data_IF_156933360324
#
_entry.id   IF_156933360324
#
_cell.length_a   1.000
_cell.length_b   1.000
_cell.length_c   1.000
_cell.angle_alpha   90.00
_cell.angle_beta   90.00
_cell.angle_gamma   90.00
#
_symmetry.space_group_name_H-M   'P 1'
#
loop_
_entity.id
_entity.type
_entity.pdbx_description
1 polymer ?
#
# COMPACT_ATOMS: atom_id res chain seq x y z
N UNK A 1 -39.75 11.59 -18.45
CA UNK A 1 -38.72 10.96 -19.52
C UNK A 1 -37.39 11.83 -19.56
N UNK A 2 -36.41 11.41 -18.66
CA UNK A 2 -34.49 11.40 -18.34
C UNK A 2 -34.23 11.19 -19.58
N UNK A 3 -33.82 12.62 -20.33
CA UNK A 3 -32.78 11.90 -21.51
C UNK A 3 -31.83 10.85 -21.12
N UNK A 4 -30.86 10.48 -21.61
CA UNK A 4 -29.83 9.92 -21.36
C UNK A 4 -28.51 10.98 -20.81
N UNK A 5 -27.98 10.35 -19.46
CA UNK A 5 -27.49 11.36 -18.86
C UNK A 5 -25.54 11.49 -20.04
N UNK A 6 -25.67 12.57 -20.33
CA UNK A 6 -23.90 12.28 -21.28
C UNK A 6 -23.20 11.69 -19.97
N UNK A 7 -22.21 10.90 -21.01
CA UNK A 7 -20.93 10.32 -20.39
C UNK A 7 -20.46 11.48 -20.01
N UNK A 8 -20.20 11.61 -18.47
CA UNK A 8 -19.45 12.29 -17.83
C UNK A 8 -18.24 11.50 -18.30
N UNK A 9 -17.08 11.97 -18.65
CA UNK A 9 -15.56 11.66 -18.53
C UNK A 9 -15.48 11.17 -17.46
N UNK A 10 -15.45 9.46 -17.17
CA UNK A 10 -15.12 8.85 -15.60
C UNK A 10 -13.91 9.05 -15.89
N UNK A 11 -13.43 9.53 -14.53
CA UNK A 11 -12.02 9.32 -13.98
C UNK A 11 -11.13 7.95 -14.20
N UNK A 12 -10.49 7.56 -14.75
CA UNK A 12 -9.50 6.36 -15.18
C UNK A 12 -8.70 6.39 -13.48
N UNK A 13 -8.91 4.96 -13.40
CA UNK A 13 -7.88 4.28 -12.31
C UNK A 13 -6.75 5.29 -12.61
N UNK A 14 -6.17 5.58 -11.78
CA UNK A 14 -4.44 6.23 -11.32
C UNK A 14 -3.74 5.08 -10.80
N UNK A 15 -2.22 5.57 -10.70
CA UNK A 15 -1.05 5.14 -10.23
C UNK A 15 -1.20 5.68 -8.55
N UNK A 16 -0.29 5.56 -7.74
CA UNK A 16 -0.10 5.91 -6.19
C UNK A 16 0.94 7.04 -6.48
N UNK A 17 1.92 7.13 -7.40
CA UNK A 17 2.75 8.29 -8.10
C UNK A 17 2.56 9.47 -7.35
N UNK A 18 1.19 10.74 -8.37
CA UNK A 18 0.59 11.66 -8.05
C UNK A 18 -0.19 12.04 -6.63
N UNK A 19 -0.59 10.55 -6.48
CA UNK A 19 -1.30 10.52 -4.94
C UNK A 19 0.03 11.02 -3.88
N UNK A 20 0.95 9.69 -3.79
CA UNK A 20 1.79 10.08 -2.83
C UNK A 20 2.75 11.46 -2.61
N UNK A 21 2.79 12.36 -3.99
CA UNK A 21 3.56 12.92 -3.96
C UNK A 21 2.49 14.33 -3.48
N UNK A 22 1.66 14.24 -4.03
CA UNK A 22 0.59 14.95 -2.83
C UNK A 22 0.33 15.50 -1.75
N UNK A 23 0.58 13.79 -1.35
CA UNK A 23 0.13 13.47 0.10
C UNK A 23 1.75 13.63 0.81
N UNK A 24 2.46 13.58 0.58
CA UNK A 24 3.90 13.97 0.81
C UNK A 24 4.50 15.61 1.03
N UNK A 25 3.64 16.18 -0.18
CA UNK A 25 4.02 18.07 -0.27
C UNK A 25 2.55 18.71 0.67
N UNK A 26 1.42 17.85 1.18
CA UNK A 26 0.63 18.07 1.80
C UNK A 26 0.70 17.86 2.67
N UNK A 27 1.82 17.13 3.39
CA UNK A 27 1.50 16.25 4.95
C UNK A 27 0.88 15.60 5.49
N UNK A 28 -0.20 14.58 4.46
CA UNK A 28 -1.16 13.64 5.11
C UNK A 28 -0.92 11.86 4.50
N UNK A 29 -1.30 11.05 5.22
CA UNK A 29 -1.07 9.80 4.34
C UNK A 29 -2.53 9.40 4.06
N UNK A 30 -2.06 8.81 2.89
CA UNK A 30 -3.47 8.16 1.60
C UNK A 30 -3.38 6.71 2.54
N UNK A 31 -4.90 6.29 2.60
CA UNK A 31 -5.84 4.87 3.10
C UNK A 31 -5.34 3.97 1.85
N UNK A 32 -4.83 2.76 2.45
CA UNK A 32 -5.10 1.52 1.75
C UNK A 32 -6.25 0.56 2.47
N UNK A 33 -7.09 0.08 1.72
CA UNK A 33 -8.31 -0.98 2.03
C UNK A 33 -8.25 -1.64 1.63
N UNK A 34 -8.55 -3.03 2.12
CA UNK A 34 -8.60 -4.43 1.55
C UNK A 34 -9.65 -4.27 1.46
N UNK A 35 -9.92 -4.83 0.42
CA UNK A 35 -11.74 -5.30 -0.44
C UNK A 35 -11.75 -6.68 -0.98
N UNK A 36 -12.92 -7.08 -0.56
CA UNK A 36 -13.21 -8.37 -0.79
C UNK A 36 -14.81 -9.12 -1.33
N UNK A 37 -15.35 -8.02 -1.15
CA UNK A 37 -17.32 -7.49 -1.13
C UNK A 37 -17.72 -6.71 -1.52
N UNK A 38 -18.63 -6.11 -2.06
CA UNK A 38 -19.52 -5.14 -2.33
C UNK A 38 -19.63 -4.21 -1.29
N UNK A 39 -20.27 -4.92 -0.21
CA UNK A 39 -20.57 -3.76 1.17
C UNK A 39 -19.13 -3.07 1.70
N UNK A 40 -17.76 -4.01 1.81
CA UNK A 40 -16.69 -3.47 1.81
C UNK A 40 -16.53 -2.07 0.74
N UNK A 41 -16.36 -2.34 0.09
CA UNK A 41 -16.11 -1.28 -1.32
C UNK A 41 -17.15 0.14 -1.27
N UNK A 42 -18.64 -0.48 -0.71
CA UNK A 42 -19.19 1.10 -0.57
C UNK A 42 -19.03 1.96 0.64
N UNK A 43 -19.17 0.91 2.10
CA UNK A 43 -18.76 1.77 2.46
C UNK A 43 -17.21 2.31 3.09
N UNK A 44 -16.29 2.04 2.22
CA UNK A 44 -14.86 2.59 2.11
C UNK A 44 -15.15 3.44 1.41
N UNK A 45 -15.93 3.87 -0.18
CA UNK A 45 -15.84 4.90 -1.05
C UNK A 45 -16.72 5.78 -0.41
N UNK A 46 -18.22 5.32 0.40
CA UNK A 46 -18.95 6.49 1.02
C UNK A 46 -18.28 7.31 2.06
N UNK A 47 -17.29 6.92 2.55
CA UNK A 47 -16.34 7.51 3.70
C UNK A 47 -15.67 8.35 3.08
N UNK A 48 -14.73 8.12 1.65
CA UNK A 48 -14.08 8.16 1.05
C UNK A 48 -14.60 9.80 0.33
N UNK A 49 -15.32 9.75 0.04
CA UNK A 49 -17.11 10.53 -0.43
C UNK A 49 -17.14 11.79 0.53
N UNK A 50 -17.14 11.38 1.74
CA UNK A 50 -17.51 12.38 2.59
C UNK A 50 -16.28 13.56 2.85
N UNK A 51 -15.16 12.40 3.07
CA UNK A 51 -13.74 13.12 3.52
C UNK A 51 -13.18 13.88 2.21
N UNK A 52 -13.79 13.88 1.13
CA UNK A 52 -13.09 13.88 -0.33
C UNK A 52 -11.34 13.81 -0.78
N UNK A 53 -11.28 12.31 -0.08
CA UNK A 53 -9.91 11.54 0.18
C UNK A 53 -9.66 11.08 -1.05
N UNK A 54 -8.68 10.88 -1.58
CA UNK A 54 -8.02 9.84 -2.86
C UNK A 54 -8.18 8.56 -1.90
N UNK A 55 -7.79 7.17 -2.54
CA UNK A 55 -8.28 6.17 -1.48
C UNK A 55 -7.07 5.22 -2.66
N UNK A 56 -6.70 3.80 -1.90
CA UNK A 56 -6.37 2.88 -2.42
C UNK A 56 -6.96 1.43 -2.32
N UNK A 57 -7.85 1.14 -3.23
CA UNK A 57 -8.14 -0.22 -2.98
C UNK A 57 -7.46 -1.14 -3.41
N UNK A 58 -7.28 -2.11 -2.64
CA UNK A 58 -6.12 -3.13 -1.98
C UNK A 58 -6.75 -4.38 -1.96
N UNK A 59 -6.19 -5.62 -2.84
CA UNK A 59 -7.08 -6.61 -3.09
C UNK A 59 -5.61 -8.07 -2.76
N UNK A 60 -5.63 -8.43 -1.56
CA UNK A 60 -4.90 -9.74 -1.74
C UNK A 60 -5.22 -10.86 -2.27
N UNK A 61 -4.35 -12.00 -2.45
CA UNK A 61 -4.30 -13.03 -2.87
C UNK A 61 -5.39 -13.94 -2.48
N UNK A 62 -5.53 -14.18 -1.39
CA UNK A 62 -7.16 -14.35 -1.03
C UNK A 62 -8.31 -13.65 -0.99
N UNK A 63 -8.44 -12.50 -1.08
CA UNK A 63 -9.34 -11.59 -1.52
C UNK A 63 -9.48 -12.14 -2.94
N UNK A 64 -9.04 -12.19 -3.66
CA UNK A 64 -8.79 -12.96 -5.57
C UNK A 64 -9.28 -14.36 -5.52
N UNK A 65 -8.94 -15.58 -4.55
CA UNK A 65 -9.77 -16.47 -4.90
C UNK A 65 -10.74 -16.26 -4.30
N UNK A 66 -11.21 -15.62 -2.85
CA UNK A 66 -13.00 -15.45 -3.04
C UNK A 66 -13.77 -15.23 -3.83
N UNK A 67 -13.26 -13.82 -4.81
CA UNK A 67 -14.31 -13.14 -5.20
C UNK A 67 -14.08 -13.21 -6.31
N UNK A 68 -13.13 -14.00 -7.00
CA UNK A 68 -11.95 -13.73 -8.05
C UNK A 68 -12.13 -12.17 -9.07
N UNK A 69 -10.99 -12.49 -9.60
CA UNK A 69 -9.97 -11.00 -10.19
C UNK A 69 -11.43 -10.47 -10.81
N UNK A 70 -12.08 -10.15 -11.58
CA UNK A 70 -12.92 -9.76 -12.28
C UNK A 70 -14.33 -9.30 -11.27
N UNK A 71 -14.81 -9.81 -10.41
CA UNK A 71 -15.30 -9.43 -9.86
C UNK A 71 -15.01 -7.90 -9.29
N UNK A 72 -13.97 -8.27 -8.44
CA UNK A 72 -13.33 -7.44 -7.94
C UNK A 72 -13.06 -6.03 -8.42
N UNK A 73 -11.89 -6.59 -9.66
CA UNK A 73 -11.86 -5.42 -11.05
C UNK A 73 -13.56 -4.11 -10.94
N UNK A 74 -15.00 -4.98 -11.48
CA UNK A 74 -15.71 -4.41 -11.60
C UNK A 74 -16.25 -3.66 -10.35
N UNK A 75 -16.21 -4.16 -9.45
CA UNK A 75 -16.37 -3.70 -8.23
C UNK A 75 -16.01 -2.25 -8.11
N UNK A 76 -14.57 -2.25 -8.40
CA UNK A 76 -13.77 -0.37 -8.25
C UNK A 76 -13.76 0.17 -9.58
N UNK A 77 -13.84 -0.93 -10.84
CA UNK A 77 -15.11 0.61 -11.70
C UNK A 77 -15.98 1.36 -11.15
N UNK A 78 -17.00 0.26 -10.77
CA UNK A 78 -18.26 0.94 -10.12
C UNK A 78 -17.57 1.76 -9.04
N UNK A 79 -16.82 1.67 -8.12
CA UNK A 79 -16.50 2.66 -7.01
C UNK A 79 -16.33 3.57 -8.04
N UNK A 80 -15.20 3.76 -9.41
CA UNK A 80 -14.55 5.39 -10.24
C UNK A 80 -15.94 6.18 -10.69
N UNK A 81 -16.76 5.21 -11.04
CA UNK A 81 -17.89 5.95 -11.28
C UNK A 81 -18.86 6.38 -10.74
N UNK A 82 -19.35 5.77 -8.94
CA UNK A 82 -20.22 6.40 -8.33
C UNK A 82 -19.12 7.42 -7.27
N UNK A 83 -18.00 8.06 -7.43
CA UNK A 83 -17.45 8.39 -6.54
C UNK A 83 -16.66 9.77 -7.05
N UNK A 84 -16.53 9.05 -8.32
CA UNK A 84 -15.25 10.77 -9.35
C UNK A 84 -13.93 11.19 -8.12
N UNK A 85 -13.23 10.12 -7.62
CA UNK A 85 -12.20 10.31 -6.58
C UNK A 85 -11.32 9.51 -7.52
N UNK A 86 -9.96 10.43 -7.33
CA UNK A 86 -8.72 9.22 -7.63
C UNK A 86 -8.54 8.02 -7.02
N UNK A 87 -8.81 6.96 -7.77
CA UNK A 87 -8.70 5.56 -6.72
C UNK A 87 -7.52 4.62 -7.53
N UNK A 88 -6.61 3.98 -6.81
CA UNK A 88 -5.68 3.38 -7.48
C UNK A 88 -6.14 1.78 -7.10
N UNK A 89 -6.05 0.81 -7.70
CA UNK A 89 -5.72 -0.88 -7.46
C UNK A 89 -5.02 -1.63 -6.66
N UNK A 90 -4.82 -1.98 -6.16
CA UNK A 90 -3.35 -2.61 -6.21
C UNK A 90 -3.41 -3.89 -5.37
N UNK A 91 -2.66 -4.49 -5.64
CA UNK A 91 -2.08 -5.92 -5.39
C UNK A 91 -1.51 -5.88 -3.71
N UNK A 92 -2.03 -6.17 -2.93
CA UNK A 92 -1.54 -6.74 -1.15
C UNK A 92 -0.96 -7.97 -1.20
N UNK A 93 0.12 -7.68 -0.82
CA UNK A 93 1.41 -9.05 -0.53
C UNK A 93 1.31 -9.81 -1.73
N UNK A 94 1.71 -9.59 -2.72
CA UNK A 94 2.28 -10.70 -4.33
C UNK A 94 3.39 -11.24 -3.50
N UNK A 95 2.60 -12.75 -3.38
CA UNK A 95 4.19 -13.65 -2.87
C UNK A 95 4.86 -14.17 -4.24
N UNK A 96 4.74 -13.83 -5.25
CA UNK A 96 4.87 -14.18 -6.77
C UNK A 96 5.41 -13.29 -7.75
N UNK A 97 6.28 -13.44 -8.58
CA UNK A 97 6.34 -12.47 -9.94
C UNK A 97 4.83 -12.86 -10.64
N UNK A 98 4.52 -14.20 -10.69
CA UNK A 98 2.90 -14.65 -11.22
C UNK A 98 1.82 -13.93 -10.73
N UNK A 99 1.80 -13.88 -9.84
CA UNK A 99 0.79 -13.05 -9.04
C UNK A 99 0.92 -11.30 -9.37
N UNK A 100 2.03 -10.81 -9.78
CA UNK A 100 1.78 -9.33 -10.30
C UNK A 100 1.85 -9.27 -11.38
N UNK A 101 2.19 -10.04 -12.09
CA UNK A 101 1.88 -10.29 -13.90
C UNK A 101 0.16 -9.89 -13.62
N UNK A 102 -0.21 -11.30 -13.46
CA UNK A 102 -1.31 -11.44 -13.62
C UNK A 102 -2.70 -9.97 -12.98
N UNK A 103 -2.26 -9.54 -12.29
CA UNK A 103 -2.60 -8.22 -11.62
C UNK A 103 -2.63 -7.27 -12.73
N UNK A 104 -0.97 -6.78 -13.17
CA UNK A 104 -0.46 -6.12 -14.14
C UNK A 104 -1.52 -6.06 -15.25
N UNK A 105 -1.55 -7.13 -16.12
CA UNK A 105 -2.46 -8.32 -17.02
C UNK A 105 -3.88 -7.23 -16.94
N UNK A 106 -4.27 -7.51 -15.78
CA UNK A 106 -5.84 -7.29 -15.48
C UNK A 106 -6.32 -6.20 -14.94
N UNK A 107 -5.32 -5.28 -15.35
CA UNK A 107 -6.08 -3.79 -14.85
C UNK A 107 -5.81 -3.24 -13.43
N UNK A 108 -4.66 -3.63 -12.86
CA UNK A 108 -4.07 -2.97 -11.49
C UNK A 108 -3.06 -1.88 -11.90
N UNK A 109 -3.36 -0.63 -11.18
CA UNK A 109 -2.50 0.52 -11.26
C UNK A 109 -1.01 0.17 -10.59
N UNK A 110 -1.37 -0.42 -9.61
CA UNK A 110 -0.26 -0.76 -8.19
C UNK A 110 -0.12 -2.30 -8.22
N UNK A 111 0.81 -2.92 -7.89
CA UNK A 111 1.15 -4.10 -7.17
C UNK A 111 2.33 -3.95 -6.46
N UNK A 112 2.43 -5.03 -4.94
CA UNK A 112 3.09 -5.00 -4.36
C UNK A 112 3.35 -6.62 -4.26
N UNK A 113 5.14 -6.49 -4.50
CA UNK A 113 5.85 -8.00 -4.34
C UNK A 113 6.65 -7.89 -2.90
N UNK A 114 5.78 -9.18 -2.16
CA UNK A 114 6.66 -9.57 -1.08
C UNK A 114 7.38 -10.66 -0.81
N UNK A 115 8.68 -10.43 -0.84
CA UNK A 115 9.93 -11.11 -1.09
C UNK A 115 10.74 -11.02 0.14
N UNK A 116 10.00 -10.31 1.39
CA UNK A 116 10.68 -10.20 2.48
C UNK A 116 10.73 -11.46 3.03
N UNK A 117 10.58 -12.57 3.19
CA UNK A 117 10.72 -13.77 3.64
C UNK A 117 12.36 -14.76 2.87
N UNK A 118 12.74 -14.01 2.20
CA UNK A 118 14.29 -14.23 1.45
C UNK A 118 15.32 -13.50 2.09
N UNK A 119 16.49 -13.73 1.68
CA UNK A 119 17.94 -13.12 1.80
C UNK A 119 17.24 -11.84 1.10
N UNK A 120 18.33 -10.59 1.60
CA UNK A 120 17.95 -9.15 0.85
C UNK A 120 18.43 -10.04 -0.95
N UNK A 121 19.44 -10.17 -1.42
CA UNK A 121 20.00 -10.28 -2.60
C UNK A 121 18.91 -11.28 -3.64
N UNK A 122 18.21 -12.33 -3.19
CA UNK A 122 17.55 -12.80 -3.69
C UNK A 122 16.06 -11.57 -3.62
N UNK A 123 15.52 -11.17 -2.36
CA UNK A 123 14.66 -9.71 -2.22
C UNK A 123 14.67 -9.31 -3.66
N UNK A 124 16.02 -8.45 -3.53
CA UNK A 124 16.57 -7.67 -4.53
C UNK A 124 16.30 -8.42 -6.01
N UNK A 125 15.94 -9.42 -6.50
CA UNK A 125 16.21 -9.89 -7.15
C UNK A 125 14.40 -10.16 -8.23
N UNK A 126 14.28 -10.82 -7.00
CA UNK A 126 12.70 -10.72 -7.11
C UNK A 126 12.17 -9.71 -7.63
N UNK A 127 11.92 -8.81 -6.56
CA UNK A 127 11.46 -7.25 -6.71
C UNK A 127 11.65 -6.82 -8.03
N UNK A 128 13.17 -6.81 -8.74
CA UNK A 128 13.23 -6.13 -9.80
C UNK A 128 12.91 -6.72 -10.84
N UNK A 129 13.01 -8.25 -10.89
CA UNK A 129 12.03 -8.94 -12.41
C UNK A 129 10.66 -8.16 -12.28
N UNK A 130 9.78 -7.57 -11.09
CA UNK A 130 8.48 -7.38 -10.67
C UNK A 130 8.43 -5.61 -11.57
N UNK A 131 9.26 -4.62 -11.28
CA UNK A 131 9.54 -3.29 -11.55
C UNK A 131 9.67 -3.47 -12.66
N UNK A 132 10.56 -4.43 -13.35
CA UNK A 132 10.62 -4.47 -14.92
C UNK A 132 9.43 -4.37 -15.44
N UNK A 133 8.58 -5.64 -15.30
CA UNK A 133 7.68 -5.64 -16.09
C UNK A 133 6.54 -4.81 -15.90
N UNK A 134 6.36 -4.45 -14.40
CA UNK A 134 5.37 -3.35 -14.06
C UNK A 134 5.32 -2.18 -14.62
N UNK A 135 6.15 -1.69 -14.74
CA UNK A 135 6.77 -0.15 -15.30
C UNK A 135 6.98 -0.01 -16.88
N UNK A 136 7.34 -1.79 -17.53
CA UNK A 136 6.70 -1.27 -18.89
C UNK A 136 5.15 -1.68 -19.28
N UNK A 137 4.49 -1.32 -18.48
CA UNK A 137 3.18 -1.61 -18.27
C UNK A 137 2.44 -0.52 -17.90
N UNK A 138 3.04 0.17 -17.26
CA UNK A 138 2.66 1.86 -16.63
C UNK A 138 1.91 1.78 -15.17
N UNK A 139 2.32 0.53 -14.70
CA UNK A 139 1.96 0.39 -13.46
C UNK A 139 2.61 0.01 -12.40
N UNK A 140 2.70 1.15 -11.27
CA UNK A 140 3.43 1.48 -9.89
C UNK A 140 3.99 -0.12 -9.28
N UNK A 141 5.20 -0.33 -8.50
CA UNK A 141 5.11 -0.84 -7.95
C UNK A 141 5.97 -0.94 -6.00
N UNK A 142 5.63 -1.88 -5.34
CA UNK A 142 5.71 -1.63 -3.72
C UNK A 142 6.49 -2.42 -3.33
N UNK A 143 7.44 -2.62 -2.54
CA UNK A 143 7.97 -3.87 -1.92
C UNK A 143 8.48 -3.99 -0.49
N UNK A 144 8.38 -4.85 -0.03
CA UNK A 144 8.90 -4.88 1.23
C UNK A 144 10.11 -5.22 1.93
N UNK A 145 10.95 -4.89 2.81
CA UNK A 145 11.93 -4.86 3.84
C UNK A 145 11.59 -4.87 5.08
N UNK A 146 12.42 -5.62 5.80
CA UNK A 146 11.91 -6.34 7.28
C UNK A 146 10.74 -7.46 7.13
N UNK A 147 9.84 -7.52 8.66
CA UNK A 147 9.04 -8.37 8.40
C UNK A 147 8.32 -8.53 9.54
N UNK A 148 7.08 -7.60 9.59
CA UNK A 148 6.10 -8.03 10.27
C UNK A 148 5.60 -9.03 10.79
N UNK A 149 5.00 -8.98 12.20
CA UNK A 149 4.47 -10.04 12.61
C UNK A 149 2.96 -10.32 12.77
N UNK A 150 2.13 -11.37 12.63
CA UNK A 150 0.93 -11.13 12.63
C UNK A 150 0.59 -12.19 11.48
N UNK A 151 -0.93 -12.11 11.47
CA UNK A 151 -1.43 -13.09 10.37
C UNK A 151 -2.14 -12.15 9.82
N UNK A 152 -2.47 -11.64 8.18
CA UNK A 152 -2.93 -11.54 7.41
C UNK A 152 -3.38 -12.17 5.96
N UNK A 153 -4.36 -12.71 6.11
CA UNK A 153 -5.05 -13.55 4.14
C UNK A 153 -3.84 -14.89 4.65
N UNK A 154 -3.13 -14.69 3.71
CA UNK A 154 -2.34 -15.87 3.50
C UNK A 154 -0.83 -15.76 3.89
N UNK A 155 -0.68 -14.49 4.60
CA UNK A 155 0.25 -13.95 5.32
C UNK A 155 0.69 -14.77 6.98
N UNK A 156 1.45 -15.13 7.22
CA UNK A 156 1.60 -15.33 8.49
C UNK A 156 3.23 -15.51 9.00
N UNK A 157 3.31 -14.17 10.08
CA UNK A 157 4.76 -14.28 10.71
C UNK A 157 4.78 -14.42 12.03
N UNK A 158 5.85 -15.24 12.63
CA UNK A 158 5.18 -15.20 14.37
C UNK A 158 6.50 -14.21 14.55
N UNK A 159 6.31 -14.06 15.85
CA UNK A 159 6.49 -12.85 16.80
C UNK A 159 8.45 -13.02 16.71
N UNK A 160 9.20 -14.27 16.63
CA UNK A 160 10.52 -14.75 16.46
C UNK A 160 11.44 -14.35 14.77
N UNK A 161 10.20 -14.72 13.91
CA UNK A 161 10.33 -14.44 12.51
C UNK A 161 10.34 -12.43 12.56
N UNK A 162 9.47 -11.56 13.02
CA UNK A 162 9.60 -10.28 12.91
C UNK A 162 11.37 -10.02 12.68
N UNK A 163 11.29 -8.70 11.69
CA UNK A 163 12.75 -8.43 11.15
C UNK A 163 12.42 -6.84 11.32
N UNK A 164 12.98 -5.89 12.26
CA UNK A 164 12.98 -4.54 12.00
C UNK A 164 13.73 -3.87 10.58
N UNK A 165 13.28 -3.38 9.67
CA UNK A 165 13.97 -3.01 8.64
C UNK A 165 15.17 -2.10 8.99
N UNK A 166 16.49 -2.33 8.27
CA UNK A 166 17.94 -1.81 8.18
C UNK A 166 17.63 -0.35 7.56
N UNK A 167 17.74 0.78 8.14
CA UNK A 167 17.65 2.13 7.52
C UNK A 167 18.98 2.09 6.37
N UNK A 168 20.17 2.01 6.19
CA UNK A 168 20.69 1.49 5.19
C UNK A 168 20.36 0.50 3.92
N UNK A 169 20.62 -0.60 4.92
CA UNK A 169 19.36 -1.55 3.32
C UNK A 169 18.23 -1.14 2.53
N UNK A 170 17.49 -0.31 3.58
CA UNK A 170 16.13 0.02 3.01
C UNK A 170 16.78 0.89 1.89
N UNK A 171 17.21 2.10 1.82
CA UNK A 171 17.99 2.97 0.85
C UNK A 171 19.16 1.80 -0.22
N UNK A 172 19.50 1.13 0.15
CA UNK A 172 20.74 0.69 -1.09
C UNK A 172 19.05 -0.60 -1.93
N UNK A 173 18.07 -1.46 -1.38
CA UNK A 173 17.13 -1.73 -1.41
C UNK A 173 16.34 -1.29 -2.38
N UNK A 174 15.86 0.10 -2.52
CA UNK A 174 15.30 0.97 -3.39
C UNK A 174 16.20 1.13 -4.24
N UNK A 175 17.66 1.82 -4.44
CA UNK A 175 18.07 2.37 -5.46
C UNK A 175 18.32 1.14 -6.21
N UNK A 176 18.56 -0.47 -5.51
CA UNK A 176 18.90 -1.51 -6.65
C UNK A 176 17.74 -1.68 -7.22
N UNK A 177 16.63 -1.79 -6.86
CA UNK A 177 15.46 -2.29 -7.33
C UNK A 177 14.88 -1.37 -8.08
N UNK A 178 14.71 0.10 -7.81
CA UNK A 178 13.92 0.88 -8.80
C UNK A 178 12.53 0.90 -8.06
N UNK A 179 11.92 0.44 -7.16
CA UNK A 179 10.19 0.33 -6.35
C UNK A 179 9.70 1.68 -6.21
N UNK A 180 9.03 2.19 -6.41
CA UNK A 180 8.37 3.37 -6.18
C UNK A 180 7.46 3.71 -4.84
N UNK A 181 7.54 2.76 -4.07
CA UNK A 181 7.19 2.93 -2.43
C UNK A 181 7.91 1.60 -1.75
N UNK A 182 8.20 1.70 -0.60
CA UNK A 182 8.95 0.65 0.42
C UNK A 182 7.91 0.57 1.32
N UNK A 183 7.44 -0.77 1.55
CA UNK A 183 6.94 -1.01 3.27
C UNK A 183 7.91 -1.24 4.20
N UNK A 184 7.87 -0.64 5.41
CA UNK A 184 8.73 -0.95 6.41
C UNK A 184 8.48 -1.38 7.62
N UNK A 185 9.57 -2.41 8.40
CA UNK A 185 8.71 -2.75 9.46
C UNK A 185 9.52 -2.17 10.89
N UNK A 186 8.77 -1.34 11.70
CA UNK A 186 8.90 -1.16 12.78
C UNK A 186 8.39 -0.82 13.82
N UNK A 187 7.29 -2.12 13.52
CA UNK A 187 6.75 -2.21 15.40
C UNK A 187 5.30 -2.46 14.62
N UNK A 188 4.88 -2.51 14.32
CA UNK A 188 3.39 -2.66 13.43
C UNK A 188 3.23 -3.84 13.56
N UNK A 189 2.31 -4.48 13.34
CA UNK A 189 1.64 -6.33 13.02
C UNK A 189 0.41 -5.99 12.73
N UNK A 190 0.10 -7.36 11.56
CA UNK A 190 -0.89 -7.61 10.89
C UNK A 190 -2.16 -8.28 11.67
N UNK A 191 -3.07 -7.98 11.23
CA UNK A 191 -4.41 -8.80 11.86
C UNK A 191 -5.04 -7.71 12.61
N UNK A 192 -6.39 -8.17 13.76
CA UNK A 192 -7.38 -7.28 14.47
C UNK A 192 -6.55 -7.00 15.72
N UNK A 193 -5.29 -8.05 16.18
CA UNK A 193 -4.62 -8.08 17.31
C UNK A 193 -3.37 -7.04 17.26
N UNK A 194 -2.99 -6.07 17.18
CA UNK A 194 -1.99 -5.51 17.39
C UNK A 194 -0.88 -5.31 17.88
N UNK A 195 -1.07 -5.59 19.21
CA UNK A 195 -0.05 -5.78 20.22
C UNK A 195 -0.25 -6.62 21.46
N UNK A 196 0.24 -7.39 21.84
CA UNK A 196 0.63 -9.05 22.98
C UNK A 196 1.13 -8.24 24.11
N UNK A 197 1.40 -6.56 23.81
CA UNK A 197 2.23 -5.89 25.55
C UNK A 197 2.08 -4.64 25.04
N UNK A 198 2.83 -3.65 25.96
CA UNK A 198 2.84 -2.58 25.56
C UNK A 198 3.24 -2.27 24.04
N UNK A 199 2.14 -0.97 23.33
CA UNK A 199 2.56 -0.77 21.98
C UNK A 199 4.11 0.03 21.83
N UNK A 200 4.59 -0.40 21.10
CA UNK A 200 5.86 0.23 20.23
C UNK A 200 6.23 0.34 18.80
N UNK A 201 6.70 1.87 18.38
CA UNK A 201 6.77 1.81 17.29
C UNK A 201 8.80 2.41 17.04
N UNK A 202 9.40 2.23 16.20
CA UNK A 202 10.88 2.33 16.31
C UNK A 202 10.89 3.74 15.45
N UNK A 203 10.00 4.75 15.97
CA UNK A 203 10.36 6.41 15.84
C UNK A 203 11.69 6.64 14.84
N UNK A 204 12.70 6.77 15.62
CA UNK A 204 13.70 6.20 15.25
C UNK A 204 14.31 5.95 14.29
N UNK A 205 14.30 4.61 13.99
CA UNK A 205 14.71 3.86 12.90
C UNK A 205 13.77 4.79 11.37
N UNK A 206 12.43 5.10 11.76
CA UNK A 206 11.54 5.83 10.78
C UNK A 206 12.34 7.41 10.43
N UNK A 207 12.57 7.39 11.54
CA UNK A 207 13.36 8.91 10.70
C UNK A 207 14.83 8.50 10.14
N UNK A 208 15.07 8.02 10.33
CA UNK A 208 16.87 7.26 9.67
C UNK A 208 16.39 7.26 8.30
N UNK A 209 15.29 5.92 8.00
CA UNK A 209 14.80 5.69 6.43
C UNK A 209 14.78 6.87 5.59
N UNK A 210 13.58 8.17 6.28
CA UNK A 210 13.35 9.27 5.68
C UNK A 210 14.62 10.37 5.77
N UNK A 211 15.10 9.91 6.64
CA UNK A 211 16.46 11.01 6.13
C UNK A 211 17.65 9.68 4.75
N UNK A 212 17.33 8.78 4.69
CA UNK A 212 18.14 8.68 3.77
C UNK A 212 17.66 8.29 2.79
N UNK A 213 16.04 8.08 2.39
CA UNK A 213 15.07 8.28 1.08
C UNK A 213 14.24 9.21 1.43
N UNK A 214 14.67 10.86 1.39
CA UNK A 214 13.97 12.21 0.97
C UNK A 214 12.84 11.90 -0.09
N UNK A 215 11.93 12.55 0.16
CA UNK A 215 10.91 12.53 -0.76
C UNK A 215 10.34 10.98 -1.50
N UNK A 216 10.93 9.82 -0.96
CA UNK A 216 10.11 8.74 -1.30
C UNK A 216 8.99 8.01 -0.71
N UNK A 217 7.95 7.52 -0.95
CA UNK A 217 7.29 7.26 -0.86
C UNK A 217 7.16 5.90 0.19
N UNK A 218 6.63 5.95 2.11
CA UNK A 218 6.99 5.06 2.86
C UNK A 218 5.94 4.59 3.27
N UNK A 219 5.48 3.20 3.13
CA UNK A 219 4.17 2.59 3.64
C UNK A 219 4.10 1.92 5.20
N UNK A 220 2.93 1.81 6.11
CA UNK A 220 3.44 1.29 7.03
C UNK A 220 2.31 0.43 7.39
N UNK A 221 2.16 -1.04 6.98
CA UNK A 221 1.71 -2.07 7.12
C UNK A 221 0.98 -2.07 8.44
N UNK A 222 -0.34 -2.97 8.37
CA UNK A 222 -0.85 -3.15 9.64
C UNK A 222 -1.04 -1.38 10.85
N UNK A 223 -1.33 -0.67 10.01
CA UNK A 223 -1.40 0.46 10.23
C UNK A 223 -2.80 1.22 11.06
N UNK A 224 -3.39 0.10 10.73
CA UNK A 224 -5.04 0.14 11.65
C UNK A 224 -5.39 0.24 12.99
N UNK A 225 -5.80 0.88 13.80
CA UNK A 225 -5.89 1.03 15.26
C UNK A 225 -4.56 0.81 15.89
N UNK A 226 -3.32 1.75 15.05
CA UNK A 226 -2.37 2.50 15.79
C UNK A 226 -2.86 3.69 16.62
N UNK A 227 -2.55 3.91 17.84
CA UNK A 227 -2.79 4.77 19.00
C UNK A 227 -2.33 6.22 17.89
N UNK A 228 -3.16 7.03 18.85
CA UNK A 228 -3.66 8.65 18.19
C UNK A 228 -2.22 9.16 18.34
N UNK A 229 -1.74 8.98 19.69
CA UNK A 229 -0.32 10.00 19.51
C UNK A 229 1.13 9.16 18.57
N UNK A 230 0.95 7.69 18.43
CA UNK A 230 2.14 7.17 17.49
C UNK A 230 1.79 7.60 16.09
N UNK A 231 0.31 7.88 15.42
CA UNK A 231 -0.05 8.96 14.13
C UNK A 231 0.76 10.39 14.30
N UNK A 232 0.41 10.92 15.95
CA UNK A 232 1.52 12.44 15.93
C UNK A 232 2.49 12.25 15.33
N UNK A 233 3.52 10.95 15.84
CA UNK A 233 4.79 10.71 16.27
C UNK A 233 5.40 10.15 14.70
N UNK A 234 4.70 9.66 13.49
CA UNK A 234 4.67 9.35 12.46
C UNK A 234 4.40 10.48 11.66
N UNK A 235 3.87 11.13 11.92
CA UNK A 235 3.71 12.58 10.88
C UNK A 235 4.77 13.80 11.18
N UNK A 236 5.16 13.64 12.77
CA UNK A 236 6.80 14.36 12.69
C UNK A 236 8.07 13.89 12.09
N UNK A 237 8.25 12.51 11.97
CA UNK A 237 9.26 11.83 11.36
C UNK A 237 9.26 11.17 10.19
N UNK A 238 8.10 11.01 9.52
CA UNK A 238 7.51 9.96 8.68
C UNK A 238 7.37 11.06 7.26
N UNK A 239 7.10 12.22 8.05
CA UNK A 239 6.91 13.27 6.70
C UNK A 239 7.72 14.59 7.01
N UNK A 240 9.13 14.92 6.48
CA UNK A 240 9.88 16.15 6.71
C UNK A 240 8.57 17.73 6.56
N UNK A 241 7.06 17.75 6.30
CA UNK A 241 6.50 18.48 6.31
C UNK A 241 5.73 19.38 7.53
N UNK A 242 6.22 20.83 8.27
CA UNK A 242 5.80 20.76 9.34
C UNK A 242 4.06 21.61 9.43
N UNK A 243 3.50 21.09 10.02
CA UNK A 243 2.04 20.85 10.62
C UNK A 243 1.39 19.20 9.46
N UNK A 244 2.24 18.25 9.16
CA UNK A 244 1.57 17.00 8.54
C UNK A 244 0.24 16.99 10.12
N UNK A 245 -0.56 16.57 9.22
CA UNK A 245 -1.77 15.61 10.12
C UNK A 245 -2.49 14.26 9.48
N UNK A 246 -2.04 13.48 10.10
CA UNK A 246 -2.28 12.31 9.58
C UNK A 246 -4.02 11.85 9.43
#
# INVERSE_FOLDING_TARGET
MTGPRAKEDNMPLVTTTEMFKKAYEGGYAIGAFNVNNMEIVQGIVDAAKEEQSPLILQVSAGARKYAKHIYLVKLVEAALEDSNLPIALHLDHGDSFEICKDCVDGGFTSVMIDASHHDFDENVRITKQVVEYAHAHGVVVEAELGRLAGVEDDVNVSDADARFTDPEQAAEFVHLTGVDSLAIAIGTSHGAYKFKGDPYLDFDRLKKVGELLPNFPIVLHGASSVLPEFVAKCNEFGGNIPGAQG
#
